data_IF_609060253590
#
_entry.id   IF_609060253590
#
_cell.length_a   1.000
_cell.length_b   1.000
_cell.length_c   1.000
_cell.angle_alpha   90.00
_cell.angle_beta   90.00
_cell.angle_gamma   90.00
#
_symmetry.space_group_name_H-M   'P 1'
#
loop_
_entity.id
_entity.type
_entity.pdbx_description
1 polymer ?
#
# COMPACT_ATOMS: atom_id res chain seq x y z
N UNK A 1 -103.84 4.03 11.21
CA UNK A 1 -103.90 4.52 12.14
C UNK A 1 -102.34 5.59 11.88
N UNK A 2 -103.21 6.63 11.73
CA UNK A 2 -103.03 7.94 13.05
C UNK A 2 -101.62 7.89 13.63
N UNK A 3 -101.11 9.45 13.37
CA UNK A 3 -100.99 10.49 13.33
C UNK A 3 -99.78 10.99 13.43
N UNK A 4 -99.39 11.72 11.93
CA UNK A 4 -98.78 13.16 11.97
C UNK A 4 -98.16 14.39 13.07
N UNK A 5 -96.81 13.94 12.45
CA UNK A 5 -96.27 15.38 11.44
C UNK A 5 -96.47 17.02 12.27
N UNK A 6 -95.90 17.57 12.86
CA UNK A 6 -95.58 18.89 12.80
C UNK A 6 -94.20 19.23 13.45
N UNK A 7 -93.48 19.94 12.25
CA UNK A 7 -92.52 21.29 12.51
C UNK A 7 -93.24 22.45 13.28
N UNK A 8 -92.02 23.44 13.76
CA UNK A 8 -92.08 24.62 13.52
C UNK A 8 -91.19 25.30 15.03
N UNK A 9 -90.01 25.82 14.68
CA UNK A 9 -89.40 27.36 15.22
C UNK A 9 -89.30 27.38 16.65
N UNK A 10 -87.67 27.69 16.79
CA UNK A 10 -87.34 29.10 17.70
C UNK A 10 -86.10 29.59 17.13
N UNK A 11 -86.30 30.67 16.02
CA UNK A 11 -85.39 31.83 16.29
C UNK A 11 -83.61 31.86 16.76
N UNK A 12 -82.92 31.72 15.94
CA UNK A 12 -82.51 33.03 15.62
C UNK A 12 -81.53 34.04 16.61
N UNK A 13 -80.32 33.91 16.36
CA UNK A 13 -79.48 35.02 16.04
C UNK A 13 -78.23 34.97 16.07
N UNK A 14 -77.29 35.14 14.98
CA UNK A 14 -76.46 35.63 14.70
C UNK A 14 -74.59 35.71 15.80
N UNK A 15 -74.05 34.79 15.29
CA UNK A 15 -72.51 36.02 15.41
C UNK A 15 -71.92 36.56 16.29
N UNK A 16 -70.83 36.56 16.71
CA UNK A 16 -69.34 37.25 16.96
C UNK A 16 -68.60 36.61 18.39
N UNK A 17 -67.31 36.06 18.11
CA UNK A 17 -66.29 36.18 19.21
C UNK A 17 -66.18 36.73 20.71
N UNK A 18 -65.16 36.43 21.07
CA UNK A 18 -63.97 36.54 22.12
C UNK A 18 -64.64 36.29 23.89
N UNK A 19 -64.11 35.87 24.69
CA UNK A 19 -62.42 35.41 24.88
C UNK A 19 -62.56 34.45 26.07
N UNK A 20 -61.56 33.60 26.00
CA UNK A 20 -60.18 33.45 27.36
C UNK A 20 -60.95 32.98 28.59
N UNK A 21 -59.86 31.40 28.94
CA UNK A 21 -59.34 31.39 30.17
C UNK A 21 -60.29 29.93 30.87
N UNK A 22 -59.09 28.96 30.73
CA UNK A 22 -58.68 27.84 32.20
C UNK A 22 -59.09 26.63 32.49
N UNK A 23 -58.92 25.57 32.54
CA UNK A 23 -59.34 24.36 32.65
C UNK A 23 -58.16 22.99 32.28
N UNK A 24 -57.02 23.23 33.04
CA UNK A 24 -55.68 22.17 32.94
C UNK A 24 -56.49 20.61 33.10
N UNK A 25 -55.86 20.20 32.02
CA UNK A 25 -55.80 18.42 31.97
C UNK A 25 -54.55 18.13 31.84
N UNK A 26 -53.77 17.84 32.95
CA UNK A 26 -52.24 17.41 32.79
C UNK A 26 -51.83 15.93 32.23
N UNK A 27 -50.80 16.35 31.46
CA UNK A 27 -50.00 15.17 30.46
C UNK A 27 -48.50 15.95 30.90
N UNK A 28 -48.19 15.95 31.59
CA UNK A 28 -46.83 16.14 32.22
C UNK A 28 -46.75 14.80 32.76
N UNK A 29 -46.44 13.71 32.16
CA UNK A 29 -45.58 12.20 32.55
C UNK A 29 -45.05 11.34 31.47
N UNK A 30 -44.54 12.24 30.69
CA UNK A 30 -43.22 11.79 30.07
C UNK A 30 -42.49 12.86 29.92
N UNK A 31 -41.13 12.63 30.86
CA UNK A 31 -40.37 12.81 31.20
C UNK A 31 -39.68 12.65 30.08
N UNK A 32 -39.66 13.61 29.02
CA UNK A 32 -38.47 13.05 27.62
C UNK A 32 -37.14 13.06 28.79
N UNK A 33 -36.51 11.69 28.64
CA UNK A 33 -35.56 11.56 28.90
C UNK A 33 -34.75 12.40 28.04
N UNK A 34 -34.54 13.51 27.97
CA UNK A 34 -33.40 14.62 27.19
C UNK A 34 -31.74 14.07 28.16
N UNK A 35 -31.61 13.33 27.75
CA UNK A 35 -30.49 11.99 28.15
C UNK A 35 -30.12 11.25 27.13
N UNK A 36 -30.32 11.39 26.07
CA UNK A 36 -29.53 10.48 25.19
C UNK A 36 -28.63 11.64 24.49
N UNK A 37 -27.40 11.36 25.45
CA UNK A 37 -25.93 11.81 25.05
C UNK A 37 -26.31 12.72 23.31
N UNK A 38 -25.99 14.15 23.16
CA UNK A 38 -25.87 14.76 21.89
C UNK A 38 -24.29 14.29 21.47
N UNK A 39 -23.69 13.59 21.49
CA UNK A 39 -22.39 13.15 21.03
C UNK A 39 -22.43 12.72 20.27
N UNK A 40 -20.93 13.43 19.38
CA UNK A 40 -20.92 13.20 17.73
C UNK A 40 -20.09 12.14 17.65
N UNK A 41 -20.40 11.08 17.46
CA UNK A 41 -18.77 10.50 17.03
C UNK A 41 -18.29 10.36 16.12
N UNK A 42 -17.12 10.35 16.15
CA UNK A 42 -16.10 10.86 15.25
C UNK A 42 -15.48 9.15 14.85
N UNK A 43 -14.83 9.30 13.39
CA UNK A 43 -14.76 7.97 12.95
C UNK A 43 -13.89 8.08 11.78
N UNK A 44 -12.49 7.22 11.71
CA UNK A 44 -11.62 7.06 10.92
C UNK A 44 -12.02 6.18 9.58
N UNK A 45 -11.95 6.17 8.52
CA UNK A 45 -12.12 5.08 7.28
C UNK A 45 -11.45 5.57 6.45
N UNK A 46 -10.16 4.45 6.54
CA UNK A 46 -8.85 3.59 5.85
C UNK A 46 -9.56 3.29 4.30
N UNK A 47 -8.64 3.19 3.02
CA UNK A 47 -9.28 3.27 1.83
C UNK A 47 -7.50 3.06 0.96
N UNK A 48 -7.42 1.72 0.30
CA UNK A 48 -6.54 1.28 -0.04
C UNK A 48 -6.96 1.12 -1.72
N UNK A 49 -6.75 2.31 -2.50
CA UNK A 49 -7.50 2.34 -3.64
C UNK A 49 -6.02 2.35 -4.85
N UNK A 50 -5.00 2.74 -4.11
CA UNK A 50 -3.84 3.10 -4.42
C UNK A 50 -3.09 2.23 -5.03
N UNK A 51 -3.68 0.86 -6.15
CA UNK A 51 -3.23 -0.25 -6.77
C UNK A 51 -3.50 -0.34 -8.53
N UNK A 52 -2.90 -0.78 -8.91
CA UNK A 52 -2.85 -0.82 -10.57
C UNK A 52 -4.26 -1.90 -10.47
N UNK A 53 -5.53 -1.56 -9.73
CA UNK A 53 -6.92 -1.95 -9.84
C UNK A 53 -7.48 -1.35 -9.37
N UNK A 54 -7.15 0.06 -9.02
CA UNK A 54 -7.95 1.02 -9.00
C UNK A 54 -9.49 0.50 -8.01
N UNK A 55 -8.87 -0.39 -7.20
CA UNK A 55 -9.90 -0.93 -6.25
C UNK A 55 -9.52 -0.70 -4.81
N UNK A 56 -10.62 -0.07 -3.77
CA UNK A 56 -10.68 -0.24 -2.50
C UNK A 56 -9.82 -1.65 -2.07
N UNK A 57 -8.42 -2.28 -1.80
CA UNK A 57 -8.63 -3.73 -1.18
C UNK A 57 -8.09 -3.51 0.14
N UNK A 58 -8.45 -2.64 1.10
CA UNK A 58 -7.97 -2.32 2.05
C UNK A 58 -8.36 -3.48 3.19
N UNK A 59 -10.17 -4.03 3.74
CA UNK A 59 -10.30 -4.98 3.90
C UNK A 59 -9.71 -6.36 3.74
N UNK A 60 -9.47 -6.95 2.31
CA UNK A 60 -8.30 -7.71 1.55
C UNK A 60 -7.14 -7.90 2.58
N UNK A 61 -6.39 -6.75 2.35
CA UNK A 61 -5.25 -7.19 2.22
C UNK A 61 -4.30 -6.15 4.06
N UNK A 62 -5.29 -5.52 4.34
CA UNK A 62 -4.85 -4.84 5.98
C UNK A 62 -5.30 -5.20 6.82
N UNK A 63 -4.02 -5.84 7.77
CA UNK A 63 -4.46 -6.49 9.21
C UNK A 63 -4.48 -6.30 10.23
N UNK A 64 -3.28 -4.88 10.33
CA UNK A 64 -2.84 -3.95 11.28
C UNK A 64 -3.09 -1.89 10.90
N UNK A 65 -3.44 -1.37 11.96
CA UNK A 65 -3.60 -0.13 11.44
C UNK A 65 -3.14 0.76 12.70
N UNK A 66 -1.74 1.63 12.63
CA UNK A 66 -1.82 2.38 13.54
C UNK A 66 -2.71 3.64 13.07
N UNK A 67 -3.23 4.61 14.01
CA UNK A 67 -3.49 6.48 13.98
C UNK A 67 -2.64 6.67 15.08
N UNK A 68 -1.85 7.97 14.12
CA UNK A 68 -0.89 8.88 15.43
C UNK A 68 -1.81 10.19 14.71
N UNK A 69 -2.40 10.89 15.50
CA UNK A 69 -2.64 12.78 15.23
C UNK A 69 -1.71 13.63 16.23
N UNK A 70 -1.28 14.61 15.27
CA UNK A 70 -0.54 15.73 15.85
C UNK A 70 -1.34 16.83 15.95
N UNK A 71 -0.92 17.98 16.64
CA UNK A 71 -1.53 19.38 17.01
C UNK A 71 -1.16 19.75 15.68
N UNK A 72 -1.40 21.31 16.17
CA UNK A 72 -0.38 22.42 14.87
C UNK A 72 0.93 22.82 15.22
N UNK A 73 1.08 22.25 16.48
CA UNK A 73 2.82 22.36 17.39
C UNK A 73 3.24 20.96 16.61
N UNK A 74 2.79 20.07 16.39
CA UNK A 74 3.57 18.55 15.61
C UNK A 74 3.95 17.82 17.05
N UNK A 75 3.00 18.18 18.39
CA UNK A 75 2.90 17.04 19.40
C UNK A 75 2.24 16.18 18.99
N UNK A 76 2.31 14.92 19.41
CA UNK A 76 1.48 13.49 19.45
C UNK A 76 0.53 13.93 20.50
N UNK A 77 -1.15 13.98 20.20
CA UNK A 77 -2.18 13.90 20.64
C UNK A 77 -2.82 12.66 20.78
N UNK A 78 -2.84 11.70 19.92
CA UNK A 78 -4.04 10.95 20.02
C UNK A 78 -3.12 9.72 19.36
N UNK A 79 -3.05 8.90 19.83
CA UNK A 79 -2.45 7.49 19.41
C UNK A 79 -3.27 5.87 19.06
N UNK A 80 -3.78 5.34 18.45
CA UNK A 80 -5.16 4.05 18.80
C UNK A 80 -4.27 3.08 17.30
N UNK A 81 -4.43 1.55 18.17
CA UNK A 81 -3.82 0.81 16.82
C UNK A 81 -4.75 -0.26 17.03
N UNK A 82 -5.20 -0.66 15.87
CA UNK A 82 -6.43 -1.76 15.66
C UNK A 82 -5.73 -2.98 15.16
N UNK A 83 -5.99 -3.93 15.26
CA UNK A 83 -5.74 -5.02 14.61
C UNK A 83 -6.74 -6.85 14.72
N UNK A 84 -6.51 -7.53 13.56
CA UNK A 84 -7.02 -8.33 13.55
C UNK A 84 -8.34 -8.76 12.13
N UNK A 85 -9.36 -9.66 12.77
CA UNK A 85 -10.77 -9.62 11.85
C UNK A 85 -11.11 -8.56 11.63
N UNK A 86 -11.73 -7.77 12.49
CA UNK A 86 -12.25 -6.41 12.47
C UNK A 86 -11.97 -5.26 11.61
N UNK A 87 -10.33 -5.11 10.92
CA UNK A 87 -9.93 -4.86 9.55
C UNK A 87 -10.97 -5.63 8.24
N UNK A 88 -11.08 -6.48 8.23
CA UNK A 88 -11.39 -7.48 7.73
C UNK A 88 -12.98 -7.14 6.66
N UNK A 89 -13.41 -6.42 7.70
CA UNK A 89 -15.12 -5.81 7.52
C UNK A 89 -15.25 -4.84 6.79
N UNK A 90 -16.01 -4.65 5.30
CA UNK A 90 -15.98 -3.17 4.53
C UNK A 90 -16.44 -2.32 4.95
N UNK A 91 -17.31 -2.30 6.56
CA UNK A 91 -17.76 -1.44 6.98
C UNK A 91 -17.15 -1.04 8.26
N UNK A 92 -15.82 -1.35 8.14
CA UNK A 92 -14.61 -1.10 9.10
C UNK A 92 -14.76 0.46 9.49
N UNK A 93 -14.88 0.95 10.37
CA UNK A 93 -14.13 2.72 10.99
C UNK A 93 -13.52 2.24 12.21
N UNK A 94 -12.37 3.30 12.62
CA UNK A 94 -11.86 3.36 13.77
C UNK A 94 -12.90 4.36 14.56
N UNK A 95 -13.36 4.10 15.14
CA UNK A 95 -13.86 4.94 16.48
C UNK A 95 -13.06 6.02 16.83
N UNK A 96 -13.17 6.95 17.25
CA UNK A 96 -12.08 8.39 18.06
C UNK A 96 -12.88 8.83 18.89
N UNK A 97 -12.05 9.05 20.48
CA UNK A 97 -13.28 9.94 21.25
C UNK A 97 -12.71 11.57 20.92
N UNK A 98 -12.03 11.72 19.69
CA UNK A 98 -11.16 13.43 19.77
C UNK A 98 -12.26 13.49 18.48
N UNK A 99 -12.11 15.03 18.35
CA UNK A 99 -12.25 15.54 16.33
C UNK A 99 -10.84 15.82 15.60
N UNK A 100 -10.63 14.48 15.16
CA UNK A 100 -9.46 14.41 14.26
C UNK A 100 -9.53 15.55 12.83
N UNK A 101 -10.13 16.69 13.10
CA UNK A 101 -10.59 16.98 11.50
C UNK A 101 -9.30 18.33 11.46
N UNK A 102 -9.33 18.88 13.20
CA UNK A 102 -7.79 19.58 13.26
C UNK A 102 -6.41 19.44 13.36
N UNK A 103 -6.54 18.10 13.44
CA UNK A 103 -5.07 17.43 13.68
C UNK A 103 -4.71 16.97 12.33
N UNK A 104 -3.35 16.76 12.12
CA UNK A 104 -2.20 16.07 11.14
C UNK A 104 -2.80 14.54 11.43
N UNK A 105 -3.15 13.51 10.52
CA UNK A 105 -3.35 12.40 10.83
C UNK A 105 -2.08 11.78 10.34
N UNK A 106 -1.22 10.78 10.31
CA UNK A 106 -0.14 9.83 10.32
C UNK A 106 -0.90 8.37 10.35
N UNK A 107 -0.74 7.26 9.40
CA UNK A 107 -1.41 6.53 9.77
C UNK A 107 -0.01 5.39 8.97
N UNK A 108 -0.15 4.31 9.39
CA UNK A 108 1.21 2.73 9.80
C UNK A 108 0.47 2.03 9.70
N UNK A 109 0.02 1.45 8.66
CA UNK A 109 -0.38 -0.05 8.31
C UNK A 109 0.56 -1.24 8.05
N UNK A 110 -0.06 -2.64 8.78
CA UNK A 110 1.36 -3.35 8.32
C UNK A 110 2.34 -3.59 9.37
N UNK A 111 2.26 -2.64 10.51
CA UNK A 111 3.25 -2.67 11.60
C UNK A 111 3.32 -4.46 12.10
N UNK A 112 4.32 -5.14 12.37
CA UNK A 112 4.48 -5.91 12.96
C UNK A 112 6.14 -6.62 13.90
N UNK A 113 6.55 -5.49 14.00
CA UNK A 113 8.11 -5.77 14.48
C UNK A 113 8.90 -7.08 14.45
N UNK A 114 8.30 -7.88 12.96
CA UNK A 114 9.57 -8.42 12.45
C UNK A 114 10.04 -7.63 11.26
N UNK A 115 9.60 -7.00 10.47
CA UNK A 115 10.04 -6.54 9.19
C UNK A 115 10.17 -4.94 10.08
N UNK A 116 9.85 -4.27 10.36
CA UNK A 116 9.81 -2.73 10.31
C UNK A 116 9.87 -2.18 12.11
N UNK A 117 10.76 -1.18 12.45
CA UNK A 117 10.33 -1.04 14.10
C UNK A 117 10.32 0.81 13.87
N UNK A 118 9.33 0.73 14.80
CA UNK A 118 8.99 2.04 15.03
C UNK A 118 9.32 2.49 16.56
N UNK A 119 9.52 3.85 16.69
CA UNK A 119 9.67 4.24 18.17
C UNK A 119 8.70 3.73 18.99
N UNK A 120 8.90 4.21 19.76
CA UNK A 120 7.63 4.22 21.13
C UNK A 120 7.26 5.38 21.34
N UNK A 121 6.01 5.71 20.83
CA UNK A 121 5.84 7.19 20.90
C UNK A 121 4.26 7.58 22.08
N UNK A 122 5.04 8.70 23.17
CA UNK A 122 3.79 8.65 24.07
C UNK A 122 2.87 10.22 23.81
N UNK A 123 1.79 10.07 23.52
CA UNK A 123 0.96 11.10 23.54
C UNK A 123 1.52 12.50 24.51
N UNK A 124 1.72 13.90 23.95
CA UNK A 124 1.88 14.78 24.74
C UNK A 124 3.55 14.88 24.81
N UNK A 125 4.13 13.62 24.44
CA UNK A 125 5.99 13.87 24.86
C UNK A 125 6.71 13.63 23.26
N UNK A 126 5.88 12.94 22.47
CA UNK A 126 6.87 12.97 21.44
C UNK A 126 5.79 14.21 20.16
N UNK A 127 7.22 14.18 19.35
CA UNK A 127 6.85 14.65 18.13
C UNK A 127 6.66 14.63 16.90
N UNK A 128 6.08 14.82 15.70
CA UNK A 128 5.99 14.33 14.29
C UNK A 128 7.11 13.65 13.96
N UNK A 129 8.37 14.36 14.24
CA UNK A 129 9.25 14.23 13.49
C UNK A 129 10.07 13.19 13.80
N UNK A 130 9.73 12.67 15.04
CA UNK A 130 10.51 10.76 15.69
C UNK A 130 9.15 9.69 15.01
N UNK A 131 8.23 10.33 14.72
CA UNK A 131 7.88 8.65 13.66
C UNK A 131 8.19 8.62 12.62
N UNK A 132 8.90 7.57 12.80
CA UNK A 132 10.09 7.21 11.47
C UNK A 132 9.71 5.90 11.41
N UNK A 133 9.89 4.80 10.54
CA UNK A 133 9.39 3.36 10.17
C UNK A 133 10.89 3.38 9.57
N UNK A 134 11.80 2.16 10.22
CA UNK A 134 12.88 1.95 10.13
C UNK A 134 12.79 0.35 9.46
N UNK A 135 13.13 -0.24 8.14
CA UNK A 135 13.32 -1.21 7.98
C UNK A 135 14.04 -2.31 8.65
N UNK A 136 14.40 -3.14 8.92
CA UNK A 136 14.81 -4.49 9.61
C UNK A 136 15.82 -4.97 8.83
N UNK A 137 17.31 -5.16 9.36
CA UNK A 137 17.75 -5.61 8.85
C UNK A 137 18.72 -5.87 9.39
N UNK A 138 19.93 -7.16 9.02
CA UNK A 138 21.02 -8.11 9.68
C UNK A 138 22.39 -7.39 9.58
N UNK A 139 23.22 -6.96 10.21
CA UNK A 139 24.18 -6.66 10.20
C UNK A 139 25.13 -7.39 9.86
N UNK A 140 25.79 -7.59 9.16
CA UNK A 140 26.79 -8.73 8.88
C UNK A 140 28.49 -8.75 9.77
N UNK A 141 28.67 -9.71 10.38
CA UNK A 141 29.61 -9.37 11.52
C UNK A 141 30.96 -9.20 10.86
N UNK A 142 31.10 -9.37 10.00
CA UNK A 142 32.57 -9.18 9.33
C UNK A 142 32.31 -8.71 7.99
N UNK A 143 32.18 -7.63 7.81
CA UNK A 143 32.99 -6.51 6.82
C UNK A 143 34.09 -6.04 6.49
N UNK A 144 35.24 -6.30 5.80
CA UNK A 144 36.20 -6.51 5.30
C UNK A 144 36.34 -5.18 4.12
N UNK A 145 35.32 -4.60 4.08
CA UNK A 145 35.56 -3.98 2.45
C UNK A 145 34.98 -2.63 3.08
N UNK A 146 35.34 -1.29 2.72
CA UNK A 146 34.63 -0.11 2.32
C UNK A 146 33.47 -0.14 1.80
N UNK A 147 33.09 -1.33 0.74
CA UNK A 147 32.08 -1.28 0.38
C UNK A 147 30.82 -1.30 1.57
N UNK A 148 29.84 -0.85 1.26
CA UNK A 148 28.41 -1.02 2.27
C UNK A 148 27.54 -2.27 1.84
N UNK A 149 27.50 -2.32 0.36
CA UNK A 149 27.24 -3.74 -0.09
C UNK A 149 27.47 -5.26 0.68
N UNK A 150 26.41 -5.90 0.96
CA UNK A 150 26.72 -6.72 1.94
C UNK A 150 26.83 -6.53 3.46
N UNK A 151 26.48 -5.37 3.69
CA UNK A 151 27.09 -5.21 5.07
C UNK A 151 25.31 -5.11 6.03
N UNK A 152 24.26 -4.53 5.18
CA UNK A 152 23.04 -4.39 6.14
C UNK A 152 22.18 -5.90 4.64
N UNK A 153 22.20 -6.36 5.38
CA UNK A 153 21.02 -8.05 4.67
C UNK A 153 19.53 -7.75 5.03
N UNK A 154 19.05 -7.95 4.12
CA UNK A 154 17.72 -8.43 4.12
C UNK A 154 17.18 -9.76 3.36
N UNK A 155 16.64 -10.41 3.96
CA UNK A 155 17.02 -11.40 3.20
C UNK A 155 15.08 -12.09 3.63
N UNK A 156 14.52 -11.80 4.65
CA UNK A 156 12.91 -12.49 4.28
C UNK A 156 12.41 -11.57 3.88
N UNK A 157 11.18 -11.87 3.27
CA UNK A 157 9.48 -11.74 3.31
C UNK A 157 9.45 -10.44 3.80
N UNK A 158 9.63 -9.03 3.48
CA UNK A 158 8.92 -8.01 4.67
C UNK A 158 7.61 -8.28 4.19
N UNK A 159 6.78 -8.20 5.17
CA UNK A 159 5.42 -7.55 5.90
C UNK A 159 4.91 -6.46 4.82
N UNK A 160 3.85 -6.73 4.30
CA UNK A 160 2.82 -5.48 3.61
C UNK A 160 3.21 -4.32 4.56
N UNK A 161 3.73 -3.05 4.03
CA UNK A 161 3.47 -1.93 4.54
C UNK A 161 2.90 -0.72 3.90
N UNK A 162 2.17 -0.09 4.78
CA UNK A 162 1.12 1.03 3.83
C UNK A 162 1.22 2.40 4.88
N UNK A 163 1.30 3.44 3.92
CA UNK A 163 1.43 4.84 4.96
C UNK A 163 0.08 5.49 4.08
N UNK A 164 -0.35 6.40 5.41
CA UNK A 164 -1.10 7.16 4.86
C UNK A 164 -1.44 8.90 5.84
N UNK A 165 -1.14 9.72 4.57
CA UNK A 165 -1.10 11.19 5.69
C UNK A 165 -2.49 12.16 5.36
N UNK A 166 -2.84 12.75 6.41
CA UNK A 166 -4.28 13.41 6.08
C UNK A 166 -3.68 14.95 7.09
N UNK A 167 -3.06 16.68 6.42
CA UNK A 167 -2.61 17.17 7.20
C UNK A 167 -3.57 18.01 7.78
N UNK A 168 -5.59 18.33 7.40
CA UNK A 168 -6.37 18.70 7.98
C UNK A 168 -7.39 17.73 7.25
N UNK A 169 -8.48 17.12 7.73
CA UNK A 169 -9.35 16.10 7.09
C UNK A 169 -10.60 16.76 6.74
N UNK A 170 -10.62 16.42 5.43
CA UNK A 170 -12.19 17.39 5.27
C UNK A 170 -12.98 15.86 5.67
N UNK A 171 -14.01 16.50 6.60
CA UNK A 171 -15.00 15.38 7.39
C UNK A 171 -16.30 15.48 6.94
N UNK A 172 -16.63 14.51 6.55
CA UNK A 172 -18.04 13.95 6.07
C UNK A 172 -19.11 13.20 7.12
N UNK A 173 -20.14 14.56 6.95
CA UNK A 173 -21.06 14.30 7.84
C UNK A 173 -22.56 13.04 7.71
N UNK A 174 -22.59 11.87 8.46
CA UNK A 174 -23.23 10.77 8.23
C UNK A 174 -24.22 10.97 9.12
N UNK A 175 -25.31 12.11 9.37
CA UNK A 175 -26.21 11.70 10.75
C UNK A 175 -25.03 12.60 12.14
N UNK A 176 -25.21 11.74 12.42
CA UNK A 176 -24.51 11.84 13.93
C UNK A 176 -23.08 11.45 14.25
N UNK A 177 -22.54 10.96 12.98
CA UNK A 177 -21.09 10.66 12.70
C UNK A 177 -20.32 11.63 11.72
N UNK A 178 -18.76 11.74 12.07
CA UNK A 178 -17.95 12.79 11.59
C UNK A 178 -17.14 11.47 11.10
N UNK A 179 -16.80 11.50 9.86
CA UNK A 179 -16.13 10.54 9.06
C UNK A 179 -14.67 11.43 8.61
N UNK A 180 -13.44 10.83 8.78
CA UNK A 180 -12.37 11.28 8.05
C UNK A 180 -11.81 9.93 7.47
N UNK A 181 -11.60 10.33 6.00
CA UNK A 181 -11.51 9.61 5.28
C UNK A 181 -9.36 9.30 4.76
N UNK A 182 -8.89 8.61 5.13
CA UNK A 182 -7.37 8.24 4.80
C UNK A 182 -7.00 7.04 3.61
N UNK A 183 -6.37 7.71 2.82
CA UNK A 183 -5.65 6.83 1.46
C UNK A 183 -4.26 6.45 2.27
N UNK A 184 -4.35 5.38 1.66
CA UNK A 184 -3.12 4.50 2.23
C UNK A 184 -2.48 4.05 0.70
N UNK A 185 -0.84 4.34 0.99
CA UNK A 185 -0.78 3.93 -0.44
C UNK A 185 1.07 3.07 0.23
N UNK A 186 1.38 2.05 -0.66
CA UNK A 186 1.60 0.76 -0.36
C UNK A 186 3.11 0.57 -0.43
N UNK A 187 3.67 0.70 0.39
CA UNK A 187 5.70 0.96 0.50
C UNK A 187 6.46 -0.26 0.40
N UNK A 188 5.74 -1.40 0.53
CA UNK A 188 6.73 -2.63 0.25
C UNK A 188 6.94 -3.21 -1.54
N UNK A 189 7.22 -3.78 -2.08
CA UNK A 189 7.66 -4.11 -3.14
C UNK A 189 7.86 -5.66 -3.18
N UNK A 190 7.41 -6.40 -4.27
CA UNK A 190 8.13 -7.61 -4.55
C UNK A 190 8.61 -7.43 -5.62
N UNK A 191 10.19 -7.95 -6.07
CA UNK A 191 10.95 -7.89 -6.98
C UNK A 191 11.32 -9.42 -7.19
N UNK A 192 10.36 -9.99 -8.34
CA UNK A 192 10.45 -11.38 -8.97
C UNK A 192 11.83 -11.34 -10.26
N UNK A 193 13.08 -11.82 -10.38
CA UNK A 193 13.78 -12.00 -10.98
C UNK A 193 14.13 -13.65 -11.39
N UNK A 194 13.43 -13.61 -12.76
CA UNK A 194 13.97 -14.86 -13.58
C UNK A 194 14.35 -14.89 -14.63
N UNK A 195 15.98 -15.74 -14.26
CA UNK A 195 16.58 -16.31 -14.76
C UNK A 195 16.21 -17.71 -16.00
N UNK A 196 16.23 -17.26 -17.04
CA UNK A 196 15.66 -18.35 -18.21
C UNK A 196 16.79 -18.83 -19.51
N UNK A 197 16.86 -19.90 -19.53
CA UNK A 197 17.66 -20.44 -20.25
C UNK A 197 17.26 -21.10 -21.77
N UNK A 198 17.63 -20.11 -22.81
CA UNK A 198 17.09 -20.23 -23.89
C UNK A 198 17.94 -21.25 -24.57
N UNK A 199 17.33 -22.57 -24.87
CA UNK A 199 18.46 -23.62 -25.77
C UNK A 199 17.93 -22.97 -27.33
N UNK A 200 19.25 -22.44 -27.82
CA UNK A 200 19.13 -21.97 -29.10
C UNK A 200 19.99 -23.25 -30.57
N UNK A 201 20.57 -24.06 -29.71
CA UNK A 201 21.67 -24.84 -30.71
C UNK A 201 21.29 -26.31 -30.39
N UNK A 202 20.17 -26.42 -29.79
CA UNK A 202 20.00 -28.03 -29.54
C UNK A 202 21.04 -28.77 -29.12
N UNK A 203 21.91 -28.29 -28.26
CA UNK A 203 22.88 -29.07 -27.67
C UNK A 203 22.99 -29.30 -26.49
N UNK A 204 23.74 -29.83 -25.18
CA UNK A 204 23.64 -30.32 -24.52
C UNK A 204 23.49 -29.10 -23.56
N UNK A 205 22.37 -28.81 -22.68
CA UNK A 205 21.71 -27.58 -21.80
C UNK A 205 22.60 -27.66 -20.38
N UNK A 206 23.59 -26.86 -19.85
CA UNK A 206 23.90 -26.67 -18.30
C UNK A 206 22.39 -26.68 -17.31
N UNK A 207 22.39 -28.13 -16.71
CA UNK A 207 21.67 -28.30 -15.92
C UNK A 207 21.33 -26.77 -14.70
N UNK A 208 20.40 -26.10 -14.98
CA UNK A 208 19.52 -25.09 -13.82
C UNK A 208 19.16 -25.54 -12.02
N UNK A 209 19.57 -24.91 -11.25
CA UNK A 209 19.37 -25.12 -9.84
C UNK A 209 19.43 -24.06 -8.53
N UNK A 210 18.75 -23.65 -7.81
CA UNK A 210 18.01 -22.86 -7.06
C UNK A 210 19.28 -22.14 -6.81
N UNK A 211 20.87 -22.95 -6.69
CA UNK A 211 21.62 -22.13 -6.50
C UNK A 211 23.03 -21.59 -7.65
N UNK A 212 22.10 -22.08 -8.85
CA UNK A 212 22.90 -21.62 -10.21
C UNK A 212 23.04 -20.10 -9.95
N UNK A 213 22.29 -19.22 -9.40
CA UNK A 213 22.73 -17.61 -9.79
C UNK A 213 22.32 -17.09 -7.94
N UNK A 214 23.09 -16.15 -7.75
CA UNK A 214 22.92 -15.04 -6.90
C UNK A 214 22.34 -13.53 -7.29
N UNK A 215 21.46 -13.16 -6.98
CA UNK A 215 20.90 -12.53 -7.10
C UNK A 215 20.43 -11.26 -5.77
N UNK A 216 21.22 -9.75 -5.97
CA UNK A 216 20.72 -8.77 -5.05
C UNK A 216 20.38 -7.74 -5.55
N UNK A 217 19.30 -6.81 -4.78
CA UNK A 217 19.60 -5.93 -4.92
C UNK A 217 19.59 -4.63 -3.86
N UNK A 218 20.46 -3.84 -4.56
CA UNK A 218 20.84 -2.44 -3.38
C UNK A 218 20.18 -1.07 -3.36
N UNK A 219 19.79 -0.71 -2.29
CA UNK A 219 18.94 0.30 -2.54
C UNK A 219 18.90 0.84 -0.91
N UNK A 220 19.09 2.46 -0.85
CA UNK A 220 19.13 2.48 0.38
C UNK A 220 17.58 3.52 1.34
N UNK A 221 16.89 2.67 0.91
CA UNK A 221 15.31 2.90 0.72
C UNK A 221 14.64 2.32 2.43
N UNK A 222 15.42 2.19 3.20
CA UNK A 222 15.13 1.31 4.74
C UNK A 222 14.63 2.47 5.82
N UNK A 223 14.44 3.54 5.67
CA UNK A 223 14.27 4.81 6.18
C UNK A 223 13.58 5.45 6.14
N UNK A 224 11.95 5.32 6.68
CA UNK A 224 10.86 6.45 6.31
C UNK A 224 10.56 7.45 7.32
N UNK A 225 10.26 8.45 6.79
CA UNK A 225 9.42 9.70 8.04
C UNK A 225 8.33 9.42 7.94
N UNK A 226 7.51 10.31 8.95
CA UNK A 226 6.30 10.64 8.98
C UNK A 226 5.74 10.66 7.61
N UNK A 227 6.12 11.51 6.85
CA UNK A 227 5.65 11.95 5.31
C UNK A 227 5.46 10.99 4.92
N UNK A 228 6.23 9.54 4.82
CA UNK A 228 6.70 9.05 3.71
C UNK A 228 7.90 9.15 3.08
N UNK A 229 8.48 10.24 3.38
CA UNK A 229 9.94 11.08 2.59
C UNK A 229 11.01 9.76 3.02
N UNK A 230 11.88 9.20 2.12
CA UNK A 230 12.86 8.32 2.37
C UNK A 230 13.97 9.37 3.53
N UNK A 231 14.48 9.02 4.61
CA UNK A 231 15.81 9.67 5.15
C UNK A 231 16.77 8.95 4.77
N UNK A 232 18.17 9.33 5.16
CA UNK A 232 19.49 9.01 5.28
C UNK A 232 19.43 7.88 5.91
N UNK A 233 19.78 6.68 4.93
CA UNK A 233 19.85 4.77 5.42
C UNK A 233 21.03 4.89 4.90
N UNK A 234 21.69 3.72 5.03
CA UNK A 234 22.83 2.42 4.68
C UNK A 234 22.17 2.26 3.61
N UNK A 235 23.04 1.35 3.12
CA UNK A 235 23.01 1.22 1.79
C UNK A 235 22.68 -0.43 2.17
N UNK A 236 21.21 -1.15 2.03
CA UNK A 236 20.80 -2.32 2.22
C UNK A 236 20.94 -3.39 0.92
N UNK A 237 21.05 -4.34 1.27
CA UNK A 237 21.27 -5.46 0.44
C UNK A 237 19.86 -6.39 0.37
N UNK A 238 18.95 -6.48 -0.52
CA UNK A 238 17.81 -6.90 -0.84
C UNK A 238 18.26 -8.70 -0.99
N UNK A 239 18.29 -9.69 -0.50
CA UNK A 239 18.67 -10.90 -0.95
C UNK A 239 17.17 -12.04 -0.86
N UNK A 240 17.19 -12.91 -1.83
CA UNK A 240 15.94 -13.32 -2.31
C UNK A 240 15.46 -14.52 -0.64
N UNK A 241 14.50 -14.27 -0.58
CA UNK A 241 13.84 -14.85 0.73
C UNK A 241 12.74 -16.44 0.24
N UNK A 242 12.81 -16.32 -1.24
CA UNK A 242 12.50 -17.65 -2.18
C UNK A 242 13.09 -17.74 -3.29
N UNK A 243 13.36 -19.46 -3.79
CA UNK A 243 14.26 -18.97 -4.72
C UNK A 243 13.54 -20.47 -5.54
N UNK A 244 12.95 -20.28 -6.43
CA UNK A 244 12.37 -22.13 -7.01
C UNK A 244 13.01 -21.92 -8.56
N UNK A 245 12.76 -22.78 -8.73
CA UNK A 245 12.38 -23.67 -10.58
C UNK A 245 11.75 -23.67 -10.83
N UNK A 246 11.35 -22.85 -12.05
CA UNK A 246 9.54 -22.90 -12.64
C UNK A 246 10.55 -22.57 -14.48
N UNK A 247 8.63 -22.90 -15.18
CA UNK A 247 8.64 -22.71 -16.97
C UNK A 247 8.41 -21.77 -16.66
N UNK A 248 9.08 -20.22 -17.50
CA UNK A 248 8.58 -19.13 -18.05
C UNK A 248 8.78 -19.29 -19.37
N UNK A 249 6.56 -18.67 -19.58
CA UNK A 249 6.52 -18.37 -20.88
C UNK A 249 6.64 -17.15 -21.68
N UNK A 250 7.18 -17.12 -22.57
CA UNK A 250 7.74 -15.69 -23.03
C UNK A 250 7.64 -15.58 -24.54
N UNK A 251 7.27 -14.24 -25.01
CA UNK A 251 7.52 -14.37 -26.36
C UNK A 251 8.59 -13.33 -26.79
N UNK A 252 9.73 -13.06 -25.92
CA UNK A 252 10.94 -12.51 -26.53
C UNK A 252 11.37 -12.78 -27.67
N UNK A 253 10.76 -14.66 -27.53
CA UNK A 253 11.99 -15.17 -29.12
C UNK A 253 10.61 -15.90 -29.67
N UNK A 254 9.75 -15.59 -30.05
CA UNK A 254 8.83 -15.50 -30.64
C UNK A 254 8.53 -15.17 -31.69
N UNK A 255 8.46 -15.43 -32.90
CA UNK A 255 7.81 -14.31 -34.37
C UNK A 255 6.36 -13.90 -33.56
N UNK A 256 5.44 -12.98 -33.99
CA UNK A 256 4.33 -12.53 -33.80
C UNK A 256 3.04 -13.57 -34.18
N UNK A 257 3.54 -14.33 -35.03
CA UNK A 257 2.48 -15.32 -35.30
C UNK A 257 2.45 -16.65 -34.39
N UNK A 258 3.34 -16.62 -33.70
CA UNK A 258 4.15 -17.65 -32.82
C UNK A 258 3.45 -17.64 -31.65
N UNK A 259 2.89 -18.96 -30.87
CA UNK A 259 2.59 -18.59 -29.63
C UNK A 259 4.01 -18.30 -28.49
N UNK A 260 3.86 -18.40 -27.30
CA UNK A 260 4.66 -17.95 -26.47
C UNK A 260 5.61 -19.35 -25.98
N UNK A 261 7.26 -19.11 -26.38
CA UNK A 261 7.83 -20.14 -26.12
C UNK A 261 8.04 -20.42 -24.36
N UNK A 262 8.62 -21.67 -23.80
CA UNK A 262 8.68 -21.97 -22.89
C UNK A 262 10.03 -22.11 -22.29
N UNK A 263 10.49 -21.94 -21.18
CA UNK A 263 11.91 -22.03 -21.06
C UNK A 263 12.19 -22.09 -19.43
N UNK A 264 12.89 -23.11 -19.10
CA UNK A 264 13.47 -23.53 -17.25
C UNK A 264 14.30 -22.12 -17.09
N UNK A 265 13.81 -22.08 -15.87
CA UNK A 265 14.49 -20.83 -15.15
C UNK A 265 14.48 -20.88 -13.71
N UNK A 266 15.65 -20.00 -13.27
CA UNK A 266 15.32 -20.02 -11.97
C UNK A 266 14.64 -18.70 -11.34
N UNK A 267 13.98 -18.87 -10.58
CA UNK A 267 12.92 -17.58 -10.02
C UNK A 267 13.45 -17.23 -8.46
N UNK A 268 13.89 -15.76 -7.91
CA UNK A 268 14.65 -15.42 -7.15
C UNK A 268 13.32 -14.39 -6.96
N UNK A 269 12.77 -14.37 -6.13
CA UNK A 269 11.72 -13.59 -5.07
C UNK A 269 12.25 -12.71 -3.83
N UNK A 270 12.62 -11.79 -4.39
CA UNK A 270 13.33 -10.36 -2.99
C UNK A 270 11.81 -9.32 -3.16
N UNK A 271 11.94 -8.87 -1.50
CA UNK A 271 11.27 -8.00 -0.98
C UNK A 271 11.46 -6.98 -0.98
N UNK A 272 11.37 -5.47 -1.38
CA UNK A 272 12.44 -4.10 -1.33
C UNK A 272 11.33 -3.30 -0.48
N UNK A 273 11.99 -2.42 0.09
CA UNK A 273 11.28 -1.17 0.55
C UNK A 273 10.47 -0.20 -0.59
N UNK A 274 9.89 1.24 -0.23
CA UNK A 274 9.85 2.00 -1.12
C UNK A 274 10.26 2.41 -2.50
N UNK A 275 9.71 2.35 -3.66
CA UNK A 275 10.98 2.32 -5.00
C UNK A 275 9.89 4.25 -5.00
N UNK A 276 11.41 4.68 -5.15
CA UNK A 276 10.80 6.16 -5.52
C UNK A 276 11.83 6.48 -6.81
N UNK A 277 11.23 7.68 -7.48
CA UNK A 277 11.90 8.06 -8.63
C UNK A 277 13.39 8.94 -8.44
N UNK A 278 13.87 8.73 -7.49
CA UNK A 278 15.00 10.13 -7.10
C UNK A 278 15.75 9.05 -7.07
N UNK A 279 15.47 7.65 -6.85
CA UNK A 279 16.55 6.76 -5.92
C UNK A 279 17.01 5.74 -7.79
N UNK A 280 18.35 5.01 -7.35
CA UNK A 280 18.78 3.98 -8.58
C UNK A 280 19.10 2.76 -7.56
N UNK A 281 17.96 1.72 -7.62
CA UNK A 281 18.25 0.68 -6.91
C UNK A 281 18.57 -0.54 -7.95
N UNK A 282 19.57 -0.86 -7.50
CA UNK A 282 20.86 -1.24 -8.35
C UNK A 282 20.22 -3.24 -8.16
N UNK A 283 20.74 -3.73 -9.79
CA UNK A 283 20.01 -5.52 -9.32
C UNK A 283 21.75 -6.14 -9.83
N UNK A 284 22.22 -7.03 -9.35
CA UNK A 284 23.12 -7.63 -9.28
C UNK A 284 22.73 -8.89 -9.84
N UNK A 285 23.27 -9.79 -10.70
CA UNK A 285 23.15 -11.55 -10.95
C UNK A 285 24.21 -11.83 -11.28
N UNK A 286 24.82 -12.79 -10.46
CA UNK A 286 26.31 -13.37 -10.54
C UNK A 286 26.01 -15.16 -10.55
N UNK A 287 26.62 -15.50 -11.42
CA UNK A 287 26.85 -16.98 -11.40
C UNK A 287 27.58 -17.71 -10.21
N UNK A 288 26.95 -18.79 -10.11
CA UNK A 288 27.43 -18.84 -7.92
C UNK A 288 28.87 -19.84 -8.56
N UNK A 289 29.46 -20.34 -9.44
CA UNK A 289 30.39 -21.06 -9.91
C UNK A 289 31.39 -20.61 -10.64
N UNK A 290 31.41 -19.52 -11.27
CA UNK A 290 32.47 -18.79 -11.52
C UNK A 290 32.82 -17.53 -10.82
N UNK A 291 31.46 -16.80 -10.07
CA UNK A 291 31.78 -16.03 -9.89
C UNK A 291 31.35 -14.57 -10.39
N UNK A 292 31.19 -14.87 -11.93
CA UNK A 292 31.11 -13.40 -12.62
C UNK A 292 29.84 -13.16 -12.72
N UNK A 293 29.83 -11.31 -12.99
CA UNK A 293 28.59 -10.99 -12.82
C UNK A 293 27.42 -11.00 -14.45
N UNK A 294 26.77 -12.16 -14.62
CA UNK A 294 25.86 -12.35 -15.51
C UNK A 294 25.35 -11.13 -16.21
N UNK A 295 24.60 -9.98 -15.17
CA UNK A 295 23.89 -9.16 -15.42
C UNK A 295 24.19 -8.37 -13.95
N UNK A 296 23.82 -7.04 -14.64
CA UNK A 296 23.88 -5.87 -13.70
C UNK A 296 23.07 -4.40 -14.48
N UNK A 297 22.45 -4.25 -13.75
CA UNK A 297 21.34 -2.84 -13.92
C UNK A 297 21.51 -2.09 -13.11
N UNK A 298 22.87 -0.32 -12.74
CA UNK A 298 22.82 0.19 -12.26
C UNK A 298 21.37 1.14 -11.42
N UNK A 299 20.33 1.25 -12.25
CA UNK A 299 19.00 1.71 -12.29
C UNK A 299 17.50 0.74 -12.46
N UNK A 300 16.96 0.13 -11.51
CA UNK A 300 16.06 -0.91 -11.72
C UNK A 300 14.71 0.21 -12.42
N UNK A 301 14.67 1.75 -11.89
CA UNK A 301 13.91 2.29 -12.08
C UNK A 301 13.18 2.55 -13.49
N UNK A 302 14.12 3.03 -14.20
CA UNK A 302 14.58 3.29 -15.58
C UNK A 302 13.84 2.25 -16.30
N UNK A 303 13.78 0.89 -15.85
CA UNK A 303 12.97 -0.60 -16.43
C UNK A 303 11.76 -0.39 -16.36
N UNK A 304 11.29 0.17 -14.85
CA UNK A 304 9.87 0.15 -14.83
C UNK A 304 8.67 1.65 -15.63
N UNK A 305 10.08 2.86 -15.76
CA UNK A 305 9.28 3.76 -16.52
C UNK A 305 9.59 3.60 -17.27
N UNK A 306 10.07 2.63 -18.53
CA UNK A 306 9.83 1.99 -20.16
C UNK A 306 8.33 1.02 -19.85
N UNK A 307 8.08 0.93 -19.22
CA UNK A 307 6.84 -0.13 -18.88
C UNK A 307 5.87 0.16 -18.50
N UNK A 308 5.76 1.58 -17.92
CA UNK A 308 4.68 2.77 -17.48
C UNK A 308 4.87 3.56 -19.03
N UNK A 309 5.41 3.75 -19.71
CA UNK A 309 5.65 4.62 -20.75
C UNK A 309 5.17 4.06 -21.57
N UNK A 310 4.98 2.39 -22.21
CA UNK A 310 4.43 1.94 -23.32
C UNK A 310 3.94 1.28 -23.32
N UNK A 311 3.69 0.26 -21.84
CA UNK A 311 2.32 -0.57 -21.16
C UNK A 311 1.03 0.27 -20.91
N UNK A 312 1.58 1.12 -19.89
CA UNK A 312 0.76 1.76 -19.21
C UNK A 312 0.13 3.59 -19.49
N UNK A 313 0.76 3.39 -21.10
CA UNK A 313 0.79 4.53 -21.60
C UNK A 313 -1.08 5.85 -20.86
N UNK A 314 -1.95 5.00 -21.41
CA UNK A 314 -3.18 5.49 -21.54
C UNK A 314 -3.70 5.41 -20.25
N UNK A 315 -3.04 5.33 -19.48
CA UNK A 315 -3.51 5.74 -17.76
C UNK A 315 -2.60 7.02 -17.43
N UNK A 316 -2.14 7.66 -17.93
CA UNK A 316 -0.96 8.99 -17.67
C UNK A 316 -0.74 8.94 -16.15
N UNK A 317 -0.10 7.81 -15.91
CA UNK A 317 0.67 8.32 -14.15
C UNK A 317 1.57 9.09 -14.53
N UNK A 318 2.05 9.63 -13.46
CA UNK A 318 3.41 10.04 -12.67
C UNK A 318 4.13 8.85 -12.68
N UNK A 319 5.69 9.02 -12.83
CA UNK A 319 6.44 7.69 -12.62
C UNK A 319 6.52 7.22 -11.29
N UNK A 320 6.42 8.35 -10.31
CA UNK A 320 6.20 8.18 -8.94
C UNK A 320 4.77 7.38 -8.50
N UNK A 321 3.73 7.87 -9.17
CA UNK A 321 2.30 6.67 -8.91
C UNK A 321 2.48 6.10 -9.25
N UNK A 322 3.63 5.44 -10.75
CA UNK A 322 3.15 4.06 -10.85
C UNK A 322 4.18 3.21 -9.97
N UNK A 323 5.28 3.43 -9.32
CA UNK A 323 6.18 3.19 -8.43
C UNK A 323 5.22 2.55 -7.61
N UNK A 324 4.55 3.40 -6.87
CA UNK A 324 3.50 3.44 -5.36
C UNK A 324 1.94 2.62 -6.14
N UNK A 325 2.12 2.55 -7.18
CA UNK A 325 0.75 1.27 -7.70
C UNK A 325 1.43 0.48 -7.69
N UNK A 326 2.33 -0.35 -7.99
CA UNK A 326 2.88 -1.54 -8.76
C UNK A 326 3.30 -2.46 -7.47
N UNK A 327 2.81 -2.85 -6.76
CA UNK A 327 3.14 -3.36 -5.80
C UNK A 327 4.33 -4.93 -6.14
N UNK A 328 4.20 -5.44 -7.29
CA UNK A 328 4.56 -6.52 -8.22
C UNK A 328 5.36 -6.15 -9.06
N UNK A 329 6.54 -6.67 -9.03
CA UNK A 329 7.55 -6.44 -10.39
C UNK A 329 7.99 -7.93 -11.05
N UNK A 330 8.29 -8.18 -12.19
CA UNK A 330 8.87 -9.14 -12.89
C UNK A 330 10.36 -8.46 -13.76
N UNK A 331 11.13 -9.51 -13.86
CA UNK A 331 12.00 -9.03 -14.52
C UNK A 331 12.80 -10.74 -14.80
N UNK A 332 12.23 -10.74 -16.33
CA UNK A 332 13.32 -11.91 -16.97
C UNK A 332 14.34 -11.78 -17.64
N UNK A 333 15.21 -12.44 -17.38
CA UNK A 333 16.47 -11.78 -18.04
C UNK A 333 17.26 -13.42 -18.90
N UNK A 334 17.37 -13.32 -19.87
CA UNK A 334 17.91 -14.79 -20.93
C UNK A 334 19.05 -14.94 -20.94
N UNK A 335 18.93 -15.98 -20.56
CA UNK A 335 21.24 -16.94 -20.76
C UNK A 335 20.90 -17.82 -21.64
N UNK A 336 21.81 -18.13 -22.56
CA UNK A 336 21.95 -19.41 -23.54
C UNK A 336 22.39 -20.76 -22.45
N UNK A 337 22.46 -21.69 -23.86
CA UNK A 337 22.92 -23.40 -22.88
C UNK A 337 23.83 -23.03 -21.95
N UNK A 338 24.98 -22.40 -22.11
CA UNK A 338 26.19 -22.43 -21.26
C UNK A 338 26.52 -21.41 -20.24
N UNK A 339 25.03 -20.63 -20.17
CA UNK A 339 24.51 -19.53 -18.67
C UNK A 339 25.40 -18.15 -19.43
N UNK A 340 25.81 -18.08 -20.55
CA UNK A 340 25.80 -16.73 -20.74
C UNK A 340 24.90 -15.96 -21.12
N UNK A 341 24.75 -14.57 -20.96
CA UNK A 341 23.84 -13.43 -20.72
C UNK A 341 23.33 -13.25 -22.43
N UNK A 342 22.27 -13.44 -22.85
CA UNK A 342 21.79 -12.99 -24.34
C UNK A 342 21.65 -11.87 -24.48
N UNK A 343 22.21 -10.89 -24.80
CA UNK A 343 21.92 -9.66 -24.79
C UNK A 343 21.52 -8.57 -25.84
N UNK A 344 20.14 -9.15 -25.83
CA UNK A 344 18.93 -8.80 -26.44
C UNK A 344 17.88 -8.05 -26.43
N UNK A 345 17.10 -9.01 -25.24
CA UNK A 345 16.01 -8.33 -24.84
C UNK A 345 16.09 -9.00 -23.36
N UNK A 346 15.23 -7.92 -22.30
CA UNK A 346 14.61 -8.56 -21.37
C UNK A 346 13.11 -8.73 -21.24
N UNK A 347 12.44 -9.14 -20.21
CA UNK A 347 11.19 -9.09 -20.22
C UNK A 347 11.00 -8.28 -19.19
N UNK A 348 9.76 -7.49 -18.85
CA UNK A 348 9.44 -6.69 -17.56
C UNK A 348 8.16 -6.29 -17.24
N UNK A 349 7.64 -7.24 -16.35
CA UNK A 349 5.78 -7.30 -16.22
C UNK A 349 5.05 -7.56 -17.78
N UNK A 350 5.73 -8.83 -18.44
CA UNK A 350 5.13 -9.20 -19.84
C UNK A 350 5.60 -8.02 -20.68
N UNK A 351 5.93 -6.79 -20.47
CA UNK A 351 6.69 -6.32 -21.61
C UNK A 351 7.59 -6.62 -22.22
N UNK A 352 8.76 -6.64 -23.38
CA UNK A 352 9.88 -6.62 -23.86
C UNK A 352 10.42 -5.31 -23.98
N UNK A 353 11.29 -4.99 -23.51
CA UNK A 353 12.37 -4.00 -23.70
C UNK A 353 13.68 -4.61 -24.32
N UNK A 354 14.02 -3.76 -25.23
CA UNK A 354 15.53 -4.32 -26.18
C UNK A 354 16.83 -4.06 -25.21
N UNK A 355 17.63 -4.45 -24.47
CA UNK A 355 18.68 -4.15 -24.23
C UNK A 355 19.79 -3.01 -24.49
N UNK A 356 19.49 -2.62 -26.14
CA UNK A 356 19.76 -1.37 -26.95
C UNK A 356 18.97 -0.05 -26.45
N UNK A 357 17.83 -0.11 -26.08
CA UNK A 357 16.93 0.94 -25.84
C UNK A 357 17.20 1.93 -24.37
N UNK A 358 17.95 0.90 -23.45
CA UNK A 358 18.35 1.28 -21.87
C UNK A 358 20.17 1.32 -22.30
N UNK A 359 20.72 2.48 -22.21
CA UNK A 359 21.99 2.61 -22.17
C UNK A 359 22.85 2.18 -20.59
N UNK A 360 23.24 0.80 -20.61
CA UNK A 360 23.94 0.49 -19.67
C UNK A 360 25.03 0.86 -18.96
#
# INVERSE_FOLDING_TARGET
>A
MKRILTTIQEKANNILLFTILAGAITSCDSILDYNENCDIEYCVKFKYDYNMEEKDVFAEQVRTVTLYAFDDNNNLVFQNTDEGEPLGEETYAMNVDIDLSQYHLVVWAGLNDESFAVPLLYPNQAKIDELRVKTLRKEATRSTTEDEKGQYIVDNSLHSLWHGEVKKGTTTRSGRQQITEVSLVKNTNTIRVVVAQVNQSGGPVTRLTQKTFECAIYDNNGYMNYDNTLLEDNLLTYKPYNVTSDVVSTRAFSSADEPAKQYNGIVSEMSVARLVESQKPELTIKNTATQEVLFQSSDLVKYFEEVDAEKYKDRNYSLQEYLDREDKYELVIFVDEKLALIKTVIQVNDWIIQLNDIEL
#
